data_IF_174891259778
#
_entry.id   IF_174891259778
#
_cell.length_a   1.000
_cell.length_b   1.000
_cell.length_c   1.000
_cell.angle_alpha   90.00
_cell.angle_beta   90.00
_cell.angle_gamma   90.00
#
_symmetry.space_group_name_H-M   'P 1'
#
loop_
_entity.id
_entity.type
_entity.pdbx_description
1 polymer ?
#
# COMPACT_ATOMS: atom_id res chain seq x y z
N UNK A 1 -27.39 14.67 13.28
CA UNK A 1 -26.61 15.32 12.35
C UNK A 1 -25.27 15.13 12.18
N UNK A 2 -24.80 14.19 11.60
CA UNK A 2 -23.46 13.49 11.56
C UNK A 2 -22.25 14.25 10.89
N UNK A 3 -21.97 15.17 10.96
CA UNK A 3 -20.29 15.90 10.55
C UNK A 3 -19.56 14.93 9.86
N UNK A 4 -19.42 15.18 8.39
CA UNK A 4 -18.79 14.10 7.56
C UNK A 4 -17.11 15.49 8.27
N UNK A 5 -16.01 14.96 9.29
CA UNK A 5 -14.99 15.25 8.98
C UNK A 5 -14.22 15.24 7.98
N UNK A 6 -14.50 16.35 7.18
CA UNK A 6 -13.78 16.29 5.87
C UNK A 6 -12.06 16.36 6.33
N UNK A 7 -11.39 15.30 5.62
CA UNK A 7 -9.90 15.39 5.42
C UNK A 7 -9.55 17.19 5.67
N UNK A 8 -8.42 17.65 6.11
CA UNK A 8 -7.94 18.65 6.16
C UNK A 8 -7.33 18.44 4.15
N UNK A 9 -7.39 19.77 3.93
CA UNK A 9 -7.31 19.69 2.27
C UNK A 9 -5.59 19.80 2.39
N UNK A 10 -4.96 18.70 1.30
CA UNK A 10 -3.61 18.37 1.31
C UNK A 10 -3.11 19.53 1.12
N UNK A 11 -2.14 20.08 1.29
CA UNK A 11 -0.72 20.87 0.96
C UNK A 11 0.30 20.69 -0.30
N UNK A 12 0.48 21.77 -0.55
CA UNK A 12 1.09 21.75 -1.61
C UNK A 12 2.60 19.92 -1.99
N UNK A 13 3.09 19.69 -0.50
CA UNK A 13 3.78 18.67 0.01
C UNK A 13 3.42 17.66 -0.32
N UNK A 14 1.87 17.59 0.37
CA UNK A 14 1.31 15.84 -0.35
C UNK A 14 1.19 15.97 -1.54
N UNK A 15 0.91 16.67 -2.21
CA UNK A 15 0.53 16.75 -3.86
C UNK A 15 1.83 16.20 -4.69
N UNK A 16 2.96 16.90 -4.01
CA UNK A 16 4.34 16.44 -4.55
C UNK A 16 4.48 15.34 -4.43
N UNK A 17 4.55 14.90 -3.37
CA UNK A 17 4.69 13.49 -2.73
C UNK A 17 4.09 12.19 -3.35
N UNK A 18 2.82 12.42 -2.95
CA UNK A 18 2.01 11.23 -3.62
C UNK A 18 2.12 11.41 -5.35
N UNK A 19 2.19 12.10 -6.43
CA UNK A 19 2.54 12.46 -7.63
C UNK A 19 3.84 11.45 -7.79
N UNK A 20 4.94 12.05 -7.48
CA UNK A 20 6.30 11.32 -7.34
C UNK A 20 5.94 10.12 -7.18
N UNK A 21 5.78 9.28 -6.00
CA UNK A 21 5.47 7.58 -5.88
C UNK A 21 4.27 7.73 -7.27
N UNK A 22 3.72 8.10 -8.09
CA UNK A 22 3.06 7.67 -9.19
C UNK A 22 3.68 7.39 -10.25
N UNK A 23 4.20 8.24 -10.33
CA UNK A 23 5.33 8.21 -11.44
C UNK A 23 6.44 7.40 -11.19
N UNK A 24 6.96 7.21 -10.43
CA UNK A 24 7.82 6.27 -9.85
C UNK A 24 7.69 5.10 -10.25
N UNK A 25 6.32 4.09 -9.64
CA UNK A 25 5.54 3.25 -9.57
C UNK A 25 5.29 2.96 -11.11
N UNK A 26 4.88 4.35 -12.31
CA UNK A 26 4.78 3.94 -13.39
C UNK A 26 6.19 3.45 -14.37
N UNK A 27 7.18 4.10 -13.66
CA UNK A 27 8.79 4.39 -14.26
C UNK A 27 9.07 3.05 -14.25
N UNK A 28 8.71 2.20 -13.17
CA UNK A 28 9.07 1.27 -12.24
C UNK A 28 9.10 -0.02 -13.42
N UNK A 29 6.88 -0.45 -13.79
CA UNK A 29 6.84 -1.13 -14.88
C UNK A 29 7.32 -0.87 -16.02
N UNK A 30 7.86 0.25 -16.20
CA UNK A 30 8.68 0.56 -17.35
C UNK A 30 10.17 0.00 -17.89
N UNK A 31 11.03 -0.30 -16.58
CA UNK A 31 12.19 0.19 -16.17
C UNK A 31 12.77 -1.40 -16.57
N UNK A 32 13.52 -1.64 -17.42
CA UNK A 32 14.33 -3.01 -17.11
C UNK A 32 15.27 -3.26 -15.54
N UNK A 33 15.68 -4.53 -15.44
CA UNK A 33 17.01 -4.90 -14.43
C UNK A 33 17.70 -3.58 -14.23
N UNK A 34 17.85 -2.97 -14.98
CA UNK A 34 18.48 -1.54 -14.07
C UNK A 34 17.83 -0.34 -13.76
N UNK A 35 17.05 -0.47 -13.64
CA UNK A 35 16.33 0.09 -12.91
C UNK A 35 15.83 1.71 -13.85
N UNK A 36 16.39 2.25 -15.19
CA UNK A 36 16.31 2.96 -15.89
C UNK A 36 15.63 3.10 -16.86
N UNK A 37 14.48 4.73 -17.03
CA UNK A 37 14.08 4.36 -18.50
C UNK A 37 14.25 5.09 -19.34
N UNK A 38 14.32 5.02 -20.79
CA UNK A 38 14.63 5.56 -22.15
C UNK A 38 13.37 6.23 -22.04
N UNK A 39 13.90 7.20 -23.14
CA UNK A 39 12.77 7.93 -23.64
C UNK A 39 11.62 7.36 -24.43
N UNK A 40 11.87 6.49 -25.13
CA UNK A 40 11.30 5.42 -25.61
C UNK A 40 10.60 4.63 -24.86
N UNK A 41 11.30 4.04 -24.12
CA UNK A 41 10.07 3.25 -22.94
C UNK A 41 9.02 4.12 -22.32
N UNK A 42 9.53 5.20 -22.17
CA UNK A 42 8.85 6.60 -20.50
C UNK A 42 7.88 7.16 -22.00
N UNK A 43 7.68 6.86 -23.58
CA UNK A 43 6.60 7.22 -24.40
C UNK A 43 5.20 6.41 -24.03
N UNK A 44 5.28 5.14 -23.73
CA UNK A 44 4.27 4.08 -23.27
C UNK A 44 3.36 4.53 -22.08
N UNK A 45 4.07 5.89 -21.68
CA UNK A 45 3.33 6.40 -20.21
C UNK A 45 2.97 7.73 -20.35
N UNK A 46 2.38 8.67 -20.23
CA UNK A 46 2.30 9.84 -20.73
C UNK A 46 3.00 10.86 -19.61
N UNK A 47 2.85 10.09 -18.20
CA UNK A 47 3.42 11.02 -16.96
C UNK A 47 4.92 10.52 -16.84
N UNK A 48 5.16 9.33 -17.28
CA UNK A 48 6.60 9.41 -17.33
C UNK A 48 7.75 10.02 -18.46
N UNK A 49 6.59 9.87 -19.57
CA UNK A 49 7.30 10.86 -21.06
C UNK A 49 7.85 12.22 -20.45
N UNK A 50 6.42 12.90 -19.60
CA UNK A 50 6.75 14.49 -19.19
C UNK A 50 7.86 14.34 -18.65
N UNK A 51 8.05 14.13 -17.44
CA UNK A 51 8.93 13.87 -16.49
C UNK A 51 10.24 13.62 -17.15
N UNK A 52 10.21 12.29 -17.83
CA UNK A 52 11.51 12.35 -18.20
C UNK A 52 12.06 13.21 -19.26
N UNK A 53 11.56 14.07 -19.67
CA UNK A 53 11.57 14.99 -20.88
C UNK A 53 12.94 16.24 -20.17
N UNK A 54 11.61 16.36 -18.93
CA UNK A 54 11.92 17.31 -17.66
C UNK A 54 13.83 17.11 -17.02
N UNK A 55 14.13 15.90 -16.80
CA UNK A 55 14.96 15.30 -16.37
C UNK A 55 16.55 15.72 -16.99
N UNK A 56 16.15 16.37 -18.41
CA UNK A 56 17.46 16.24 -19.42
C UNK A 56 18.60 15.14 -19.51
N UNK A 57 18.16 13.86 -18.73
CA UNK A 57 18.77 12.65 -19.05
C UNK A 57 18.12 11.43 -20.13
N UNK A 58 19.26 11.00 -20.91
CA UNK A 58 19.05 10.00 -21.80
C UNK A 58 18.58 8.75 -21.55
N UNK A 59 18.63 8.77 -19.63
CA UNK A 59 18.30 7.42 -19.01
C UNK A 59 18.04 7.69 -17.85
N UNK A 60 17.26 8.44 -17.24
CA UNK A 60 17.24 8.54 -15.73
C UNK A 60 16.86 7.48 -15.08
N UNK A 61 17.21 7.39 -13.91
CA UNK A 61 16.81 6.42 -12.51
C UNK A 61 15.44 6.72 -12.14
N UNK A 62 14.46 5.45 -11.71
CA UNK A 62 13.41 5.33 -11.65
C UNK A 62 13.07 6.73 -10.09
N UNK A 63 14.00 6.25 -9.58
CA UNK A 63 14.11 7.16 -7.98
C UNK A 63 13.94 8.93 -8.62
N UNK A 64 14.90 9.17 -9.63
CA UNK A 64 14.99 10.75 -10.06
C UNK A 64 14.17 10.70 -10.48
N UNK A 65 13.28 9.96 -11.68
CA UNK A 65 12.27 10.37 -12.12
C UNK A 65 10.90 10.92 -11.04
N UNK A 66 10.69 10.07 -9.71
CA UNK A 66 9.55 10.28 -8.62
C UNK A 66 10.01 11.31 -8.54
N UNK A 67 11.34 11.77 -7.81
CA UNK A 67 11.50 12.98 -7.28
C UNK A 67 11.19 14.31 -8.24
N UNK A 68 12.07 13.81 -9.20
CA UNK A 68 11.72 15.28 -10.46
C UNK A 68 10.09 15.59 -10.33
N UNK A 69 9.51 14.66 -10.40
CA UNK A 69 8.20 14.47 -10.41
C UNK A 69 7.06 15.69 -9.48
N UNK A 70 7.94 14.54 -8.38
CA UNK A 70 7.41 15.40 -7.01
C UNK A 70 7.60 16.97 -7.06
N UNK A 71 8.72 17.12 -7.09
CA UNK A 71 8.86 18.99 -6.92
C UNK A 71 8.30 19.40 -7.86
N UNK A 72 8.24 18.91 -9.24
CA UNK A 72 7.38 19.13 -10.55
C UNK A 72 6.33 20.10 -9.79
N UNK A 73 5.23 19.05 -9.20
CA UNK A 73 4.07 18.83 -9.00
C UNK A 73 3.69 19.81 -8.00
N UNK A 74 4.83 19.79 -6.73
CA UNK A 74 4.49 20.36 -5.40
C UNK A 74 4.65 22.28 -5.97
N UNK A 75 5.26 22.32 -6.53
CA UNK A 75 5.70 24.15 -7.17
C UNK A 75 4.38 24.57 -8.12
N UNK A 76 3.83 23.00 -8.85
CA UNK A 76 2.63 24.23 -9.57
C UNK A 76 1.92 23.70 -8.66
N UNK A 77 1.68 22.61 -7.49
CA UNK A 77 0.21 22.97 -6.09
C UNK A 77 0.77 24.40 -5.17
N UNK A 78 1.38 24.70 -5.56
CA UNK A 78 1.93 26.10 -4.68
C UNK A 78 1.62 27.09 -4.97
N UNK A 79 1.26 27.05 -6.54
CA UNK A 79 1.41 28.21 -7.27
C UNK A 79 -0.13 28.73 -7.42
N UNK A 80 -0.80 26.70 -7.26
CA UNK A 80 -2.43 26.70 -7.40
C UNK A 80 -3.61 27.56 -6.01
N UNK A 81 -2.61 26.86 -4.74
CA UNK A 81 -2.74 27.23 -3.59
C UNK A 81 -3.25 28.61 -4.07
N UNK A 82 -4.33 29.21 -3.01
CA UNK A 82 -5.04 30.71 -3.02
C UNK A 82 -4.66 31.56 -2.14
N UNK A 83 -3.03 30.92 -1.32
CA UNK A 83 -2.35 31.59 -0.49
C UNK A 83 -2.77 31.48 0.93
N UNK A 84 -3.83 30.23 1.32
CA UNK A 84 -3.64 29.45 2.31
C UNK A 84 -3.10 28.12 2.85
N UNK A 85 -1.86 28.19 1.95
CA UNK A 85 -0.97 26.79 1.93
C UNK A 85 -1.66 25.79 2.19
N UNK A 86 -2.95 25.14 0.76
CA UNK A 86 -4.20 24.65 0.87
C UNK A 86 -4.34 24.16 -0.46
N UNK A 87 -4.50 22.99 -1.17
CA UNK A 87 -4.81 22.92 -2.11
C UNK A 87 -6.47 22.47 -2.46
N UNK A 88 -7.46 23.07 -3.17
CA UNK A 88 -8.82 23.15 -3.26
C UNK A 88 -9.09 21.70 -4.45
N UNK A 89 -10.35 21.37 -4.36
CA UNK A 89 -10.96 21.12 -5.65
C UNK A 89 -10.97 21.87 -6.87
N UNK A 90 -11.06 23.19 -6.31
CA UNK A 90 -11.80 24.24 -7.54
C UNK A 90 -10.12 24.53 -8.08
N UNK A 91 -9.10 24.95 -6.96
CA UNK A 91 -7.78 25.07 -7.39
C UNK A 91 -7.37 23.73 -8.48
N UNK A 92 -7.21 22.77 -8.04
CA UNK A 92 -7.26 21.48 -8.86
C UNK A 92 -7.72 21.37 -10.27
N UNK A 93 -8.85 21.42 -10.66
CA UNK A 93 -9.88 21.75 -11.39
C UNK A 93 -9.22 22.45 -12.61
N UNK A 94 -8.29 24.11 -12.28
CA UNK A 94 -7.59 24.79 -12.95
C UNK A 94 -6.70 24.21 -13.49
N UNK A 95 -5.77 23.10 -13.28
CA UNK A 95 -4.59 22.30 -13.39
C UNK A 95 -4.35 21.70 -14.40
N UNK A 96 -3.36 21.06 -14.98
CA UNK A 96 -3.62 20.13 -16.04
C UNK A 96 -3.41 19.01 -16.16
N UNK A 97 -4.35 18.03 -16.83
CA UNK A 97 -4.91 16.77 -17.05
C UNK A 97 -4.04 15.54 -15.67
N UNK A 98 -2.67 15.95 -15.70
CA UNK A 98 -1.80 14.92 -14.75
C UNK A 98 -1.90 15.38 -13.31
N UNK A 99 -2.19 16.74 -12.87
CA UNK A 99 -2.43 17.18 -11.70
C UNK A 99 -3.87 16.99 -11.64
N UNK A 100 -4.56 17.25 -11.80
CA UNK A 100 -6.13 16.81 -11.74
C UNK A 100 -6.45 15.40 -11.13
N UNK A 101 -5.51 14.03 -11.52
CA UNK A 101 -5.59 12.98 -11.49
C UNK A 101 -4.65 12.71 -10.13
N UNK A 102 -3.37 13.77 -9.84
CA UNK A 102 -2.83 13.38 -8.68
C UNK A 102 -3.91 14.06 -7.79
N UNK A 103 -4.53 14.78 -7.92
CA UNK A 103 -4.97 15.28 -6.80
C UNK A 103 -6.49 15.10 -6.57
N UNK A 104 -6.90 14.19 -7.66
CA UNK A 104 -8.07 13.22 -7.28
C UNK A 104 -7.51 11.73 -6.44
N UNK A 105 -6.18 11.50 -6.67
CA UNK A 105 -5.93 10.41 -5.74
C UNK A 105 -5.61 11.09 -4.23
N UNK A 106 -5.54 12.14 -4.07
CA UNK A 106 -5.49 12.56 -2.57
C UNK A 106 -6.60 13.31 -2.22
N UNK A 107 -7.78 14.21 -3.28
CA UNK A 107 -8.96 14.10 -2.11
C UNK A 107 -10.12 13.01 -2.23
N UNK A 108 -10.22 11.88 -2.95
CA UNK A 108 -10.93 10.70 -2.95
C UNK A 108 -10.49 10.06 -3.89
N UNK A 109 -9.93 8.75 -3.26
CA UNK A 109 -10.38 7.63 -2.43
C UNK A 109 -9.61 6.13 -2.87
N UNK A 110 -9.60 5.29 -1.83
CA UNK A 110 -9.43 4.09 -2.00
C UNK A 110 -10.41 3.94 -3.57
N UNK A 111 -10.26 3.03 -4.21
CA UNK A 111 -11.16 3.15 -5.32
C UNK A 111 -12.77 3.07 -4.65
N UNK A 112 -13.26 3.37 -4.67
CA UNK A 112 -14.73 3.57 -4.09
C UNK A 112 -14.90 3.20 -2.80
N UNK A 113 -13.92 3.23 -1.94
CA UNK A 113 -14.46 3.49 -0.13
C UNK A 113 -14.62 2.26 -0.02
N UNK A 114 -13.75 0.88 -0.81
CA UNK A 114 -13.72 -0.22 -0.32
C UNK A 114 -14.84 -0.85 0.97
N UNK A 115 -16.12 -1.05 0.70
CA UNK A 115 -16.59 -0.80 2.27
C UNK A 115 -15.86 -2.52 2.85
N UNK A 116 -15.75 -3.16 4.16
CA UNK A 116 -15.28 -4.84 4.33
C UNK A 116 -16.49 -5.57 3.66
N UNK A 117 -17.71 -5.42 3.35
CA UNK A 117 -18.88 -5.74 2.85
C UNK A 117 -18.22 -6.26 1.29
N UNK A 118 -17.52 -5.19 0.63
CA UNK A 118 -17.35 -5.81 -0.63
C UNK A 118 -16.27 -5.75 -0.89
N UNK A 119 -15.36 -5.69 -0.28
CA UNK A 119 -13.86 -5.90 0.52
C UNK A 119 -13.84 -7.67 0.10
N UNK A 120 -14.43 -8.37 1.66
CA UNK A 120 -14.26 -9.80 2.06
C UNK A 120 -14.63 -10.71 1.26
N UNK A 121 -16.13 -10.97 0.03
CA UNK A 121 -15.95 -11.33 -0.97
C UNK A 121 -15.39 -11.68 -2.08
N UNK A 122 -14.52 -10.37 -2.76
CA UNK A 122 -13.16 -10.81 -3.22
C UNK A 122 -11.74 -11.39 -2.71
N UNK A 123 -11.74 -10.62 -1.28
CA UNK A 123 -10.51 -11.69 -0.60
C UNK A 123 -10.66 -13.44 -0.85
N UNK A 124 -11.98 -13.51 -0.20
CA UNK A 124 -12.53 -14.91 -0.35
C UNK A 124 -12.10 -15.56 -1.39
N UNK A 125 -12.79 -14.58 -2.58
CA UNK A 125 -12.65 -15.34 -3.91
C UNK A 125 -10.58 -15.43 -4.15
N UNK A 126 -10.22 -14.52 -3.83
CA UNK A 126 -8.43 -13.88 -4.50
C UNK A 126 -8.00 -15.09 -3.41
N UNK A 127 -8.13 -15.43 -2.27
CA UNK A 127 -7.68 -16.79 -1.25
C UNK A 127 -7.96 -18.70 -1.68
N UNK A 128 -8.68 -18.18 -2.48
CA UNK A 128 -9.71 -19.76 -2.45
C UNK A 128 -8.60 -20.37 -3.37
N UNK A 129 -8.23 -21.51 -2.41
CA UNK A 129 -7.17 -22.97 -3.10
C UNK A 129 -5.82 -22.26 -3.02
N UNK A 130 -5.71 -21.11 -2.06
CA UNK A 130 -4.27 -20.15 -1.87
C UNK A 130 -3.75 -20.79 -0.65
N UNK A 131 -2.64 -21.08 -0.15
CA UNK A 131 -1.74 -21.98 0.53
C UNK A 131 -0.55 -20.95 0.99
N UNK A 132 -0.87 -20.72 2.46
CA UNK A 132 0.81 -20.25 2.95
C UNK A 132 1.76 -21.72 2.77
N UNK A 133 2.95 -21.24 2.09
CA UNK A 133 3.99 -22.17 1.65
C UNK A 133 4.78 -22.06 3.70
N UNK A 134 4.48 -23.13 4.21
CA UNK A 134 4.85 -23.20 5.44
C UNK A 134 4.98 -24.68 5.29
N UNK A 135 5.43 -25.26 6.83
CA UNK A 135 5.62 -26.95 7.04
C UNK A 135 4.44 -27.30 6.46
N UNK A 136 3.05 -26.95 7.04
CA UNK A 136 1.88 -27.65 6.12
C UNK A 136 1.34 -26.62 5.24
N UNK A 137 0.59 -26.55 4.44
CA UNK A 137 -0.43 -25.99 3.74
C UNK A 137 -1.66 -25.84 4.79
N UNK A 138 -0.97 -24.17 5.25
CA UNK A 138 -2.65 -23.38 5.73
C UNK A 138 -3.19 -22.54 4.54
N UNK A 139 -4.88 -22.47 4.47
CA UNK A 139 -5.25 -21.67 4.00
C UNK A 139 -5.13 -20.49 4.41
N UNK A 140 -5.36 -19.49 3.58
CA UNK A 140 -5.63 -17.43 4.26
C UNK A 140 -7.17 -17.54 4.40
N UNK A 141 -7.52 -16.93 5.48
CA UNK A 141 -8.71 -16.66 6.01
C UNK A 141 -8.98 -15.37 5.73
N UNK A 142 -9.81 -14.14 5.23
CA UNK A 142 -10.27 -13.12 5.08
C UNK A 142 -10.85 -13.01 6.33
N UNK A 143 -10.68 -11.75 6.88
CA UNK A 143 -11.19 -11.06 8.56
C UNK A 143 -11.69 -9.59 8.28
N UNK A 144 -12.25 -9.37 9.42
CA UNK A 144 -12.61 -7.74 8.90
C UNK A 144 -12.63 -7.02 10.61
N UNK A 145 -12.02 -6.68 11.24
CA UNK A 145 -11.89 -6.11 12.52
C UNK A 145 -12.86 -3.77 12.43
N UNK A 146 -13.72 -3.89 13.25
CA UNK A 146 -13.95 -2.79 13.24
C UNK A 146 -13.61 -2.05 14.10
N UNK A 147 -13.19 -0.57 13.72
CA UNK A 147 -12.57 0.42 14.94
C UNK A 147 -13.25 1.70 15.11
N UNK A 148 -12.96 1.98 16.27
CA UNK A 148 -13.35 2.98 17.00
C UNK A 148 -12.66 3.88 16.05
N UNK A 149 -12.99 5.74 15.51
CA UNK A 149 -12.16 6.26 14.78
C UNK A 149 -11.53 6.97 15.43
N UNK A 150 -11.40 6.92 17.05
CA UNK A 150 -10.49 7.79 17.91
C UNK A 150 -9.27 6.20 18.39
N UNK A 151 -9.09 5.34 18.06
CA UNK A 151 -8.14 3.92 17.96
C UNK A 151 -7.27 4.26 17.39
N UNK A 152 -5.67 4.15 18.20
CA UNK A 152 -4.65 4.83 17.53
C UNK A 152 -3.96 3.23 16.97
N UNK A 153 -3.48 3.41 15.89
CA UNK A 153 -2.92 1.85 15.04
C UNK A 153 -1.55 1.89 15.72
N UNK A 154 -1.31 1.16 16.89
CA UNK A 154 0.18 0.82 17.43
C UNK A 154 0.19 -0.57 18.07
N UNK A 155 1.32 -1.23 18.01
CA UNK A 155 1.78 -2.93 18.42
C UNK A 155 0.61 -3.05 19.77
N UNK A 156 0.80 -2.26 20.80
CA UNK A 156 -0.15 -3.05 21.45
C UNK A 156 -2.07 -3.04 21.54
N UNK A 157 -1.94 -1.97 20.89
CA UNK A 157 -3.78 -1.74 20.69
C UNK A 157 -3.27 -3.36 18.89
N UNK A 158 -2.84 -3.42 18.46
CA UNK A 158 -2.81 -4.21 17.04
C UNK A 158 -2.93 -6.14 18.08
N UNK A 159 -2.00 -5.97 18.82
CA UNK A 159 -1.92 -7.45 20.07
C UNK A 159 -3.53 -7.71 20.61
N UNK A 160 -3.94 -6.94 20.93
CA UNK A 160 -5.49 -6.95 21.74
C UNK A 160 -6.93 -6.78 20.58
N UNK A 161 -6.50 -6.71 19.16
CA UNK A 161 -7.20 -5.96 18.12
C UNK A 161 -7.26 -7.71 17.32
N UNK A 162 -6.01 -8.35 16.68
CA UNK A 162 -6.07 -9.40 16.05
C UNK A 162 -6.09 -10.48 17.26
N UNK A 163 -6.45 -11.73 16.61
CA UNK A 163 -6.44 -12.15 18.11
C UNK A 163 -5.26 -13.82 17.21
N UNK A 164 -4.54 -13.98 18.20
CA UNK A 164 -3.11 -15.06 18.78
C UNK A 164 -3.25 -15.99 19.46
N UNK A 165 -3.03 -16.93 19.16
CA UNK A 165 -2.80 -17.98 19.62
C UNK A 165 -1.05 -18.27 20.53
N UNK A 166 -0.64 -17.25 20.70
CA UNK A 166 0.71 -16.63 21.08
C UNK A 166 0.75 -16.35 22.98
N UNK A 167 0.80 -17.03 23.71
CA UNK A 167 1.09 -17.08 25.11
C UNK A 167 1.61 -15.89 25.75
N UNK A 168 1.07 -14.81 26.61
CA UNK A 168 1.20 -13.87 26.96
C UNK A 168 2.42 -14.02 28.00
N UNK A 169 4.01 -13.22 27.94
CA UNK A 169 4.22 -12.01 26.90
C UNK A 169 5.12 -12.39 25.65
N UNK A 170 3.87 -11.74 24.62
CA UNK A 170 4.93 -11.58 23.19
C UNK A 170 5.23 -10.60 22.50
N UNK A 171 6.23 -10.29 21.84
CA UNK A 171 6.30 -9.19 20.85
C UNK A 171 5.96 -9.21 19.33
N UNK A 172 5.78 -8.29 19.15
CA UNK A 172 4.40 -8.16 17.60
C UNK A 172 5.78 -7.77 16.99
N UNK A 173 5.90 -8.59 15.99
CA UNK A 173 7.12 -8.21 14.76
C UNK A 173 6.34 -7.63 13.73
N UNK A 174 6.78 -6.39 13.26
CA UNK A 174 5.74 -5.15 12.04
C UNK A 174 6.30 -5.16 10.92
N UNK A 175 6.04 -5.55 9.58
CA UNK A 175 6.69 -5.35 8.42
C UNK A 175 5.75 -4.57 7.74
N UNK A 176 6.02 -3.65 6.46
CA UNK A 176 5.01 -3.70 5.33
C UNK A 176 5.33 -5.11 4.54
N UNK A 177 4.54 -5.55 3.80
CA UNK A 177 3.97 -6.56 3.34
C UNK A 177 4.76 -6.82 1.51
N UNK A 178 5.53 -5.95 1.53
CA UNK A 178 6.29 -6.24 0.23
C UNK A 178 7.56 -7.01 -0.08
N UNK A 179 8.08 -6.72 1.60
CA UNK A 179 9.02 -7.83 1.82
C UNK A 179 8.62 -9.11 1.86
N UNK A 180 7.80 -9.64 2.23
CA UNK A 180 6.60 -10.60 2.48
C UNK A 180 6.32 -11.13 1.41
N UNK A 181 5.40 -10.49 0.81
CA UNK A 181 5.04 -10.99 -0.37
C UNK A 181 6.35 -11.37 -1.54
N UNK A 182 7.40 -10.76 -1.69
CA UNK A 182 8.66 -11.13 -2.54
C UNK A 182 9.14 -12.54 -2.10
N UNK A 183 9.31 -12.60 -0.28
CA UNK A 183 10.20 -13.91 -0.33
C UNK A 183 8.75 -14.85 -0.23
N UNK A 184 7.64 -15.01 -0.47
CA UNK A 184 6.37 -15.94 -0.56
C UNK A 184 6.79 -16.08 -1.66
N UNK A 185 7.08 -15.28 -2.92
CA UNK A 185 7.02 -15.64 -4.38
C UNK A 185 8.33 -16.41 -4.43
N UNK A 186 9.73 -16.01 -3.90
CA UNK A 186 10.79 -16.52 -4.40
C UNK A 186 10.33 -18.27 -3.60
N UNK A 187 10.32 -18.38 -1.95
CA UNK A 187 9.62 -19.95 -1.57
C UNK A 187 9.03 -20.86 -2.49
N UNK A 188 7.63 -20.08 -3.46
CA UNK A 188 6.91 -20.90 -4.20
C UNK A 188 7.79 -20.86 -5.27
N UNK A 189 8.21 -20.62 -5.96
CA UNK A 189 9.14 -20.72 -6.75
C UNK A 189 10.41 -22.04 -6.88
N UNK A 190 10.75 -21.84 -5.94
CA UNK A 190 12.07 -22.75 -5.10
C UNK A 190 10.90 -24.18 -4.93
N UNK A 191 9.94 -24.36 -4.26
CA UNK A 191 8.75 -25.56 -3.58
C UNK A 191 8.70 -25.61 -4.79
N UNK A 192 8.22 -25.65 -6.04
CA UNK A 192 7.94 -25.95 -7.82
C UNK A 192 6.15 -25.71 -7.65
N UNK A 193 5.85 -24.84 -6.71
CA UNK A 193 4.18 -24.60 -6.97
C UNK A 193 4.02 -23.92 -8.54
N UNK A 194 3.08 -24.25 -8.86
CA UNK A 194 1.81 -23.95 -10.19
C UNK A 194 1.96 -22.99 -10.30
N UNK A 195 2.78 -21.85 -11.49
CA UNK A 195 2.55 -20.55 -11.78
C UNK A 195 0.81 -19.93 -11.85
N UNK A 196 0.15 -20.56 -11.47
CA UNK A 196 -1.51 -19.92 -11.15
C UNK A 196 -1.48 -19.71 -9.72
N UNK A 197 -0.78 -20.32 -9.22
CA UNK A 197 -0.82 -20.16 -7.65
C UNK A 197 -0.35 -18.59 -7.53
N UNK A 198 0.87 -18.52 -8.15
CA UNK A 198 1.96 -17.24 -8.26
C UNK A 198 1.22 -16.21 -8.70
N UNK A 199 0.09 -16.43 -9.54
CA UNK A 199 -0.60 -15.01 -10.46
C UNK A 199 -1.67 -15.18 -9.58
N UNK A 200 -2.27 -15.71 -8.53
CA UNK A 200 -3.50 -15.38 -7.52
C UNK A 200 -2.53 -14.64 -6.28
N UNK A 201 -1.36 -15.18 -5.64
CA UNK A 201 -0.72 -13.59 -4.55
C UNK A 201 -0.49 -12.69 -5.44
N UNK A 202 -0.43 -12.47 -6.59
CA UNK A 202 -0.19 -10.78 -7.43
C UNK A 202 -1.06 -10.24 -7.76
N UNK A 203 -2.27 -11.40 -7.60
CA UNK A 203 -3.93 -10.40 -7.36
C UNK A 203 -3.98 -10.23 -6.14
N UNK A 204 -3.88 -10.98 -4.87
CA UNK A 204 -4.06 -10.75 -3.63
C UNK A 204 -3.31 -9.40 -3.38
N UNK A 205 -2.16 -9.53 -3.68
CA UNK A 205 -1.22 -8.47 -3.29
C UNK A 205 -1.67 -6.91 -3.83
N UNK A 206 -2.42 -7.04 -5.15
CA UNK A 206 -2.85 -5.88 -6.05
C UNK A 206 -4.08 -5.92 -5.36
N UNK A 207 -5.28 -6.18 -5.13
CA UNK A 207 -6.05 -6.03 -4.66
C UNK A 207 -6.23 -5.39 -2.77
N UNK A 208 -5.23 -5.80 -2.38
CA UNK A 208 -5.13 -5.23 -1.17
C UNK A 208 -4.04 -3.74 -1.25
N UNK A 209 -3.28 -3.86 -1.97
CA UNK A 209 -2.98 -2.71 -2.23
C UNK A 209 -3.82 -1.40 -2.95
N UNK A 210 -4.54 -1.84 -3.47
CA UNK A 210 -5.74 -0.84 -3.97
C UNK A 210 -7.38 -0.71 -3.75
N UNK A 211 -7.62 -1.84 -2.15
CA UNK A 211 -8.50 -1.18 -1.70
C UNK A 211 -8.04 -0.87 0.08
N UNK A 212 -6.77 -0.80 0.38
CA UNK A 212 -6.20 0.02 1.61
C UNK A 212 -5.43 1.46 1.85
N UNK A 213 -6.32 1.99 2.27
CA UNK A 213 -5.55 3.65 2.32
C UNK A 213 -4.09 4.07 3.21
N UNK A 214 -3.29 4.38 2.74
CA UNK A 214 -1.49 5.03 3.59
C UNK A 214 -1.97 5.27 4.25
N UNK A 215 -1.64 4.45 5.62
CA UNK A 215 -1.80 4.64 7.00
C UNK A 215 -0.24 4.61 7.97
N UNK A 216 -0.50 5.02 8.91
CA UNK A 216 1.15 5.10 9.75
C UNK A 216 0.61 4.26 11.46
N UNK A 217 1.43 3.54 11.49
CA UNK A 217 1.35 2.77 12.52
C UNK A 217 3.00 3.24 13.52
N UNK A 218 2.25 3.21 14.77
CA UNK A 218 3.23 4.12 15.77
C UNK A 218 4.01 2.30 16.31
N UNK A 219 5.42 2.19 16.10
CA UNK A 219 6.09 1.09 16.43
C UNK A 219 7.26 1.52 16.92
N UNK A 220 7.38 2.03 17.98
CA UNK A 220 8.76 2.89 18.78
C UNK A 220 9.40 4.03 17.52
N UNK A 221 10.67 4.02 17.96
CA UNK A 221 10.71 5.47 17.44
C UNK A 221 10.87 5.87 15.70
N UNK A 222 10.52 4.67 14.78
CA UNK A 222 10.58 4.65 13.12
C UNK A 222 9.25 3.91 12.54
N UNK A 223 8.09 4.49 13.09
CA UNK A 223 6.70 4.14 13.33
C UNK A 223 6.91 3.57 11.97
N UNK A 224 6.12 2.68 11.36
CA UNK A 224 5.93 1.87 10.09
C UNK A 224 4.65 3.12 8.87
N UNK A 225 5.25 3.54 8.20
CA UNK A 225 4.02 3.53 6.62
C UNK A 225 4.02 2.85 5.63
N UNK A 226 3.02 2.45 5.74
CA UNK A 226 2.55 1.86 4.21
C UNK A 226 1.11 1.73 4.26
N UNK A 227 0.53 0.79 3.23
CA UNK A 227 -1.14 0.35 3.22
C UNK A 227 -0.98 -1.02 3.38
N UNK A 228 -0.56 -2.30 3.03
CA UNK A 228 -0.56 -3.22 3.85
C UNK A 228 0.83 -3.71 4.97
N UNK A 229 0.29 -4.28 6.00
CA UNK A 229 1.12 -4.63 6.96
C UNK A 229 0.69 -5.90 6.73
N UNK A 230 2.33 -6.70 8.03
CA UNK A 230 2.38 -7.65 7.75
C UNK A 230 2.30 -8.02 9.46
N UNK A 231 1.86 -8.70 10.08
CA UNK A 231 1.73 -8.50 12.16
C UNK A 231 1.92 -10.59 11.98
N UNK A 232 2.85 -10.79 13.07
CA UNK A 232 3.47 -11.83 13.81
C UNK A 232 4.04 -12.10 14.73
N UNK A 233 3.20 -12.55 15.56
CA UNK A 233 3.71 -13.32 17.13
C UNK A 233 5.16 -13.44 16.79
N UNK A 234 6.38 -12.64 17.38
CA UNK A 234 7.84 -12.98 17.69
C UNK A 234 7.53 -14.45 19.13
N UNK A 235 7.41 -15.38 18.93
CA UNK A 235 7.97 -16.62 19.87
C UNK A 235 8.54 -17.13 19.20
N UNK A 236 9.99 -17.64 20.47
CA UNK A 236 10.87 -18.88 20.06
C UNK A 236 10.22 -20.28 20.34
N UNK A 237 9.20 -20.43 20.85
CA UNK A 237 8.37 -21.76 21.00
C UNK A 237 7.43 -22.51 20.73
N UNK A 238 6.62 -22.00 19.84
CA UNK A 238 5.51 -22.05 19.11
C UNK A 238 5.33 -22.89 17.52
N UNK A 239 4.51 -24.18 18.00
CA UNK A 239 4.53 -24.86 16.70
C UNK A 239 3.44 -24.14 15.72
N UNK A 240 3.25 -23.32 15.86
CA UNK A 240 2.83 -22.51 15.27
C UNK A 240 2.07 -21.15 15.01
N UNK A 241 2.84 -19.99 13.99
CA UNK A 241 2.37 -18.67 14.51
C UNK A 241 0.90 -18.16 13.74
N UNK A 242 0.59 -17.34 14.08
CA UNK A 242 -0.30 -16.97 13.77
C UNK A 242 -0.08 -15.55 12.53
N UNK A 243 -0.25 -15.84 11.08
CA UNK A 243 -0.38 -14.47 10.58
C UNK A 243 -1.04 -13.58 9.74
N UNK A 244 -1.35 -12.23 10.07
CA UNK A 244 -1.68 -11.54 9.80
C UNK A 244 -1.40 -10.53 8.60
N UNK A 245 -2.07 -10.52 7.54
CA UNK A 245 -1.89 -9.16 6.18
C UNK A 245 -2.99 -8.85 6.53
N UNK A 246 -2.84 -7.11 6.66
CA UNK A 246 -3.91 -6.27 6.84
C UNK A 246 -3.59 -4.89 6.25
N UNK A 247 -4.76 -4.11 6.16
CA UNK A 247 -4.31 -2.57 5.96
C UNK A 247 -5.58 -2.11 6.91
N UNK A 248 -5.77 -0.79 6.54
CA UNK A 248 -6.86 0.00 6.96
C UNK A 248 -7.60 0.80 5.93
N UNK A 249 -8.74 0.02 6.23
CA UNK A 249 -9.90 0.85 5.57
C UNK A 249 -10.38 2.59 5.13
N UNK A 250 -11.00 3.34 4.08
CA UNK A 250 -10.95 4.84 4.24
C UNK A 250 -12.02 4.66 5.61
N UNK A 251 -13.28 3.90 6.08
CA UNK A 251 -13.93 4.30 7.33
C UNK A 251 -13.15 3.97 8.81
N UNK A 252 -11.49 3.39 8.76
CA UNK A 252 -10.99 3.37 9.77
C UNK A 252 -10.72 2.18 10.28
N UNK A 253 -11.73 0.70 9.74
CA UNK A 253 -11.10 -0.18 9.95
C UNK A 253 -10.33 -0.77 9.79
N UNK A 254 -9.90 -2.38 10.35
CA UNK A 254 -8.67 -3.31 9.62
C UNK A 254 -9.51 -3.81 9.01
N UNK A 255 -9.06 -4.80 7.93
CA UNK A 255 -9.25 -5.97 6.72
C UNK A 255 -8.00 -6.43 6.20
N UNK A 256 -8.13 -7.81 6.12
CA UNK A 256 -7.20 -8.18 5.42
C UNK A 256 -7.38 -10.01 5.30
N UNK A 257 -6.09 -10.87 5.05
CA UNK A 257 -5.99 -12.24 5.30
C UNK A 257 -5.28 -12.38 6.59
N UNK A 258 -5.86 -13.67 7.09
CA UNK A 258 -4.90 -14.31 8.25
C UNK A 258 -4.74 -15.96 7.75
N UNK A 259 -3.30 -16.24 8.12
CA UNK A 259 -2.93 -17.62 7.91
C UNK A 259 -2.34 -18.06 9.01
N UNK A 260 -1.94 -19.36 9.15
CA UNK A 260 -1.08 -19.64 10.70
C UNK A 260 0.58 -20.44 9.26
N UNK A 261 1.76 -19.96 10.43
CA UNK A 261 2.98 -20.96 9.82
C UNK A 261 3.23 -21.61 10.79
N UNK A 262 3.38 -22.86 9.98
CA UNK A 262 3.83 -24.39 10.99
C UNK A 262 4.81 -24.29 10.57
N UNK A 263 5.49 -24.54 12.03
CA UNK A 263 6.82 -25.29 12.30
C UNK A 263 6.97 -26.87 13.05
N UNK A 264 7.71 -27.88 12.75
CA UNK A 264 7.73 -29.08 13.24
C UNK A 264 9.17 -29.25 13.88
#
# INVERSE_FOLDING_TARGET
MTRILSMPSPTPSHVGAAYGTLVAARADELAGRDERVSAREAGGDVYVADTHARTGSRRPSVRRLGREAGRAMEAEAARASGGDGRVSARDAATMGAPFAAAFRVLRGAPSESVSADLLLPQLKEAVRGLYYVSEADVEYTPFHVRLDSATTLDAENLKSLLTFDAEPPFELDLDNADSFWRDTAATMAEAGYPAAHQVQYRTLDRLMKEAFVPTHIDDGPYGLTGKVFVATPREECASSDALYIFGRLANGDLAGVKTERVWT
#
